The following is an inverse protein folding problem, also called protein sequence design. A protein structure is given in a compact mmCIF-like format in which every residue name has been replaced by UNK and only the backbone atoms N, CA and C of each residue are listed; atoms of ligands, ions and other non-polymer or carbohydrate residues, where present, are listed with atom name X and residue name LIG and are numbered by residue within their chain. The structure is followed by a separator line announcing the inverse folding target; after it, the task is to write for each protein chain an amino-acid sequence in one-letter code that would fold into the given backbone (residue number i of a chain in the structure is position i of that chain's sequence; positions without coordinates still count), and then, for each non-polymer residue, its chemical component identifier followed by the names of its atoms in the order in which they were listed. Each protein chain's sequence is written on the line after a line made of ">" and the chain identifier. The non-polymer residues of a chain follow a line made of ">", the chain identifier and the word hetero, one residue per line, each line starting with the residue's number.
data_IF_724403364929
#
_entry.id   IF_724403364929
#
_cell.length_a   1.000
_cell.length_b   1.000
_cell.length_c   1.000
_cell.angle_alpha   90.00
_cell.angle_beta   90.00
_cell.angle_gamma   90.00
#
_symmetry.space_group_name_H-M   'P 1'
#
loop_
_entity.id
_entity.type
_entity.pdbx_description
1 polymer ?
#
# COMPACT_ATOMS: atom_id res chain seq x y z
N UNK A 1 -0.52 0.44 -7.10
CA UNK A 1 0.08 -0.92 -7.87
C UNK A 1 -0.29 -2.84 -7.18
N UNK A 2 -0.69 -3.48 -8.58
CA UNK A 2 -0.76 -4.83 -7.65
C UNK A 2 -0.02 -5.62 -7.72
N UNK A 3 0.89 -6.51 -6.92
CA UNK A 3 1.67 -7.52 -7.05
C UNK A 3 1.37 -9.23 -6.63
N UNK A 4 2.02 -10.08 -6.92
CA UNK A 4 1.24 -11.30 -6.66
C UNK A 4 2.62 -11.94 -6.89
N UNK A 5 2.78 -12.55 -5.12
CA UNK A 5 3.98 -13.30 -4.86
C UNK A 5 3.85 -14.82 -4.10
N UNK A 6 3.88 -15.64 -4.42
CA UNK A 6 3.19 -16.64 -3.40
C UNK A 6 1.78 -16.99 -3.17
N UNK A 7 1.33 -17.13 -2.04
CA UNK A 7 0.14 -16.94 -1.43
C UNK A 7 -0.68 -15.32 -1.22
N UNK A 8 0.49 -14.56 -1.53
CA UNK A 8 0.06 -12.87 -1.42
C UNK A 8 -0.08 -12.59 -2.75
N UNK A 9 -1.33 -11.36 -2.88
CA UNK A 9 -1.72 -10.63 -3.12
C UNK A 9 -1.62 -9.34 -2.69
N UNK A 10 -0.68 -8.33 -3.10
CA UNK A 10 0.20 -7.46 -2.49
C UNK A 10 -0.48 -5.91 -3.28
N UNK A 11 -1.07 -5.06 -2.41
CA UNK A 11 -1.48 -3.49 -3.24
C UNK A 11 -0.50 -2.59 -2.28
N UNK A 12 0.12 -1.93 -3.28
CA UNK A 12 1.39 -1.01 -3.15
C UNK A 12 0.90 0.56 -3.52
N UNK A 13 0.56 1.00 -2.09
CA UNK A 13 0.49 2.58 -1.99
C UNK A 13 2.29 2.90 -2.25
N UNK A 14 2.28 3.76 -3.38
CA UNK A 14 3.34 4.60 -3.61
C UNK A 14 3.16 6.05 -3.68
N UNK A 15 4.05 6.80 -2.88
CA UNK A 15 4.00 8.16 -2.69
C UNK A 15 5.47 8.73 -2.55
N UNK A 16 5.84 9.82 -3.79
CA UNK A 16 6.33 10.49 -3.76
C UNK A 16 6.39 11.62 -2.62
N UNK A 17 7.87 11.86 -2.25
CA UNK A 17 8.50 12.80 -0.82
C UNK A 17 9.00 13.70 -1.43
N UNK A 18 9.35 14.88 -0.52
CA UNK A 18 10.69 15.63 -0.76
C UNK A 18 11.32 16.14 0.59
N UNK A 19 10.52 15.64 1.56
CA UNK A 19 11.18 15.67 2.73
C UNK A 19 11.13 14.67 3.69
N UNK A 20 11.70 14.47 4.24
CA UNK A 20 11.78 13.20 5.29
C UNK A 20 10.34 13.34 6.35
N UNK A 21 10.52 14.62 6.76
CA UNK A 21 9.20 14.93 7.54
C UNK A 21 8.02 14.46 6.89
N UNK A 22 7.52 14.28 5.61
CA UNK A 22 6.14 13.81 4.95
C UNK A 22 6.19 12.32 5.22
N UNK A 23 6.95 11.72 5.89
CA UNK A 23 6.39 10.37 5.99
C UNK A 23 5.85 10.11 7.43
N UNK A 24 5.77 11.02 8.26
CA UNK A 24 5.02 11.43 9.48
C UNK A 24 3.73 11.50 8.90
N UNK A 25 2.51 10.98 9.78
CA UNK A 25 1.05 10.46 9.21
C UNK A 25 0.47 10.77 7.92
N UNK A 26 1.38 10.16 6.82
CA UNK A 26 0.92 10.13 5.74
C UNK A 26 -0.28 9.01 5.28
N UNK A 27 -0.37 7.99 6.03
CA UNK A 27 -1.19 6.97 6.71
C UNK A 27 -2.54 7.53 7.63
N UNK A 28 -3.08 8.43 7.41
CA UNK A 28 -4.28 8.77 7.79
C UNK A 28 -5.34 7.56 7.87
N UNK A 29 -6.23 7.48 9.23
CA UNK A 29 -7.29 6.79 8.97
C UNK A 29 -8.19 6.97 7.87
N UNK A 30 -8.91 7.72 7.12
CA UNK A 30 -9.31 8.13 6.16
C UNK A 30 -8.49 7.54 5.22
N UNK A 31 -7.32 7.67 5.05
CA UNK A 31 -6.31 7.18 3.74
C UNK A 31 -6.43 5.78 3.73
N UNK A 32 -6.46 5.32 4.86
CA UNK A 32 -7.00 4.01 4.95
C UNK A 32 -8.20 3.17 4.42
N UNK A 33 -8.78 3.74 4.79
CA UNK A 33 -10.33 3.54 4.79
C UNK A 33 -10.53 3.11 3.39
N UNK A 34 -10.32 4.81 2.25
CA UNK A 34 -10.28 4.47 0.95
C UNK A 34 -9.44 3.76 -0.20
N UNK A 35 -8.29 3.72 0.77
CA UNK A 35 -7.43 2.05 0.27
C UNK A 35 -8.02 0.66 0.57
N UNK A 36 -8.66 0.08 1.82
CA UNK A 36 -9.85 -0.27 2.11
C UNK A 36 -10.62 -0.69 1.27
N UNK A 37 -11.33 0.29 0.86
CA UNK A 37 -12.79 0.25 0.13
C UNK A 37 -11.93 0.04 -1.76
N UNK A 38 -10.95 0.73 -2.15
CA UNK A 38 -10.56 0.65 -3.44
C UNK A 38 -10.10 -1.21 -3.55
N UNK A 39 -9.25 -1.63 -2.49
CA UNK A 39 -8.90 -3.33 -2.54
C UNK A 39 -10.62 -4.16 -2.56
N UNK A 40 -11.11 -3.34 -1.42
CA UNK A 40 -12.83 -4.34 -1.54
C UNK A 40 -13.37 -4.12 -2.67
N UNK A 41 -13.68 -3.29 -4.01
CA UNK A 41 -13.95 -2.91 -5.20
C UNK A 41 -12.90 -3.85 -6.29
N UNK A 42 -11.46 -3.86 -6.05
CA UNK A 42 -10.93 -5.13 -6.91
C UNK A 42 -11.10 -6.19 -6.68
N UNK A 43 -11.08 -6.68 -5.17
CA UNK A 43 -11.53 -8.41 -5.32
C UNK A 43 -12.77 -8.43 -4.98
N UNK A 44 -13.84 -7.94 -5.50
CA UNK A 44 -14.73 -7.87 -6.25
C UNK A 44 -14.68 -8.58 -7.51
N UNK A 45 -14.40 -8.15 -8.22
CA UNK A 45 -14.38 -7.99 -9.98
C UNK A 45 -13.28 -9.05 -10.11
N UNK A 46 -12.20 -9.20 -9.19
CA UNK A 46 -10.59 -10.28 -9.18
C UNK A 46 -10.73 -10.90 -8.01
N UNK A 47 -11.76 -11.90 -7.76
CA UNK A 47 -11.99 -12.51 -6.44
C UNK A 47 -10.03 -13.53 -6.51
N UNK A 48 -9.68 -13.64 -5.42
CA UNK A 48 -8.44 -14.48 -5.13
C UNK A 48 -8.74 -15.21 -3.38
N UNK A 49 -8.19 -16.25 -3.44
CA UNK A 49 -8.29 -16.84 -1.67
C UNK A 49 -6.80 -16.61 -1.15
N UNK A 50 -5.91 -15.71 -2.43
CA UNK A 50 -4.47 -15.32 -1.91
C UNK A 50 -4.95 -14.73 -0.28
N UNK A 51 -3.80 -14.46 0.64
CA UNK A 51 -3.82 -13.61 1.45
C UNK A 51 -3.54 -12.01 0.75
N UNK A 52 -4.36 -10.86 1.71
CA UNK A 52 -3.88 -9.69 1.04
C UNK A 52 -3.15 -8.95 2.26
N UNK A 53 -2.28 -8.61 1.11
CA UNK A 53 -1.38 -7.11 1.80
C UNK A 53 -1.56 -6.30 1.83
N UNK A 54 -1.09 -5.07 2.19
CA UNK A 54 -0.92 -3.15 1.71
C UNK A 54 0.42 -3.20 1.99
N UNK A 55 1.29 -3.02 1.07
CA UNK A 55 2.85 -2.14 1.38
C UNK A 55 2.51 -0.81 0.87
N UNK A 56 3.73 -0.29 1.29
CA UNK A 56 3.46 1.63 1.64
C UNK A 56 5.18 1.53 0.93
N UNK A 57 5.44 2.31 -0.13
CA UNK A 57 6.91 2.85 -0.31
C UNK A 57 6.54 4.18 -0.62
N UNK A 58 7.81 4.93 -0.18
CA UNK A 58 8.42 6.51 -0.46
C UNK A 58 9.30 6.24 -1.24
N UNK A 59 9.08 7.29 -2.59
CA UNK A 59 9.96 7.55 -3.61
C UNK A 59 10.26 8.84 -3.19
N UNK A 60 11.68 8.87 -3.85
CA UNK A 60 12.59 9.97 -3.97
C UNK A 60 13.12 10.37 -5.44
N UNK A 61 13.51 11.26 -6.11
CA UNK A 61 13.93 11.32 -7.29
C UNK A 61 14.21 9.56 -8.16
N UNK A 62 13.53 9.06 -7.73
CA UNK A 62 13.33 7.89 -8.78
C UNK A 62 14.10 6.67 -7.81
N UNK A 63 14.35 7.27 -6.58
CA UNK A 63 14.65 5.87 -5.76
C UNK A 63 13.96 5.75 -4.78
N UNK A 64 13.54 4.49 -4.19
CA UNK A 64 12.95 3.93 -3.15
C UNK A 64 13.54 3.93 -2.00
N UNK A 65 12.80 5.20 -1.27
CA UNK A 65 13.65 5.73 0.40
C UNK A 65 13.24 4.28 1.30
N UNK A 66 12.14 4.38 1.23
CA UNK A 66 11.41 3.60 2.57
C UNK A 66 10.32 2.43 1.88
N UNK A 67 10.47 1.62 2.31
CA UNK A 67 9.34 0.26 2.73
C UNK A 67 8.67 -0.05 3.54
N UNK A 68 7.76 0.08 3.92
CA UNK A 68 6.74 -0.54 4.85
C UNK A 68 5.79 -1.35 4.35
N UNK A 69 5.91 -2.73 4.99
CA UNK A 69 5.39 -4.07 4.39
C UNK A 69 4.26 -3.91 5.36
N UNK A 70 2.96 -4.25 4.96
CA UNK A 70 1.37 -4.72 5.61
C UNK A 70 1.28 -3.37 6.93
N UNK A 71 1.32 -2.29 6.05
CA UNK A 71 0.79 -1.03 6.95
C UNK A 71 -1.05 -1.78 7.53
N UNK A 72 -1.23 -2.40 7.11
CA UNK A 72 -2.92 -2.97 7.87
C UNK A 72 -3.04 -3.47 9.12
N UNK A 73 -2.16 -4.18 9.14
CA UNK A 73 -1.65 -4.46 10.59
C UNK A 73 -0.92 -4.24 11.71
N UNK A 74 -0.85 -2.44 11.48
CA UNK A 74 -0.28 -1.25 12.48
C UNK A 74 -1.64 -0.67 13.17
#
# INVERSE_FOLDING_TARGET
>A
MIAEKGNNRIFIEVKEVEQTNDLHNYISPRKLQTIYKTIQFFNHEYTTDKQLRIDLVFIKENNILYHYENISNN
#
